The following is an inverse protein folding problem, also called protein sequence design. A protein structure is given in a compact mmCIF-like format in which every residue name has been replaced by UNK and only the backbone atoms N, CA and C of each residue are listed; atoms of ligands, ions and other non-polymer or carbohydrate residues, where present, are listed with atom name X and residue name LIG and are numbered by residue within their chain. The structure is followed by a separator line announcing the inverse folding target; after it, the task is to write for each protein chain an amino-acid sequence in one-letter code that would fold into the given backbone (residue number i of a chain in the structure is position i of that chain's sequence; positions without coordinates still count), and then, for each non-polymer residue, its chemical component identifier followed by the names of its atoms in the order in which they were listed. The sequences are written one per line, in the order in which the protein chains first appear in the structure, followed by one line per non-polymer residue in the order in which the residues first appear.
data_IF_801613403604
#
_entry.id   IF_801613403604
#
_cell.length_a   1.000
_cell.length_b   1.000
_cell.length_c   1.000
_cell.angle_alpha   90.00
_cell.angle_beta   90.00
_cell.angle_gamma   90.00
#
_symmetry.space_group_name_H-M   'P 1'
#
loop_
_entity.id
_entity.type
_entity.pdbx_description
1 polymer ?
#
# COMPACT_ATOMS: atom_id res chain seq x y z
N UNK A 1 27.54 52.28 5.00
CA UNK A 1 27.47 50.91 5.79
C UNK A 1 25.72 50.68 5.20
N UNK A 2 24.92 51.26 5.02
CA UNK A 2 23.32 50.53 4.61
C UNK A 2 23.25 49.68 3.50
N UNK A 3 24.33 51.13 2.31
CA UNK A 3 23.92 50.63 0.88
C UNK A 3 24.68 48.82 0.21
N UNK A 4 25.75 48.52 1.16
CA UNK A 4 26.01 47.25 1.45
C UNK A 4 25.57 46.04 1.63
N UNK A 5 24.26 46.31 3.17
CA UNK A 5 23.45 45.70 3.28
C UNK A 5 21.92 44.97 2.61
N UNK A 6 21.63 45.97 1.98
CA UNK A 6 20.96 46.16 1.15
C UNK A 6 21.46 45.24 -0.25
N UNK A 7 22.44 45.82 -0.76
CA UNK A 7 23.10 44.45 -2.22
C UNK A 7 23.55 42.92 -1.48
N UNK A 8 24.02 43.22 -0.47
CA UNK A 8 23.79 41.27 0.22
C UNK A 8 22.21 40.44 0.59
N UNK A 9 20.88 41.86 0.43
CA UNK A 9 19.98 40.54 0.47
C UNK A 9 19.56 40.43 -1.08
N UNK A 10 19.50 41.50 -2.10
CA UNK A 10 19.18 41.29 -3.20
C UNK A 10 20.07 40.32 -4.12
N UNK A 11 21.63 39.82 -3.35
CA UNK A 11 22.15 38.78 -4.01
C UNK A 11 21.37 37.40 -3.14
N UNK A 12 20.99 37.21 -1.90
CA UNK A 12 20.89 36.17 -1.61
C UNK A 12 19.35 35.94 -1.72
N UNK A 13 18.68 36.19 -2.32
CA UNK A 13 17.41 36.35 -2.84
C UNK A 13 17.79 35.82 -4.35
N UNK A 14 18.11 36.46 -5.26
CA UNK A 14 18.69 35.99 -6.21
C UNK A 14 19.08 34.23 -6.62
N UNK A 15 19.68 33.70 -5.47
CA UNK A 15 20.43 32.15 -5.54
C UNK A 15 18.91 31.28 -4.93
N UNK A 16 18.12 32.07 -4.61
CA UNK A 16 16.80 30.59 -4.85
C UNK A 16 16.25 30.32 -5.22
N UNK A 17 16.23 31.45 -6.65
CA UNK A 17 15.38 30.88 -7.62
C UNK A 17 16.12 30.09 -9.00
N UNK A 18 16.52 29.18 -8.22
CA UNK A 18 17.18 28.34 -9.37
C UNK A 18 17.26 26.84 -8.89
N UNK A 19 16.59 26.45 -8.15
CA UNK A 19 16.19 25.12 -7.71
C UNK A 19 15.23 24.05 -8.02
N UNK A 20 14.35 25.21 -8.69
CA UNK A 20 13.57 24.27 -10.13
C UNK A 20 13.74 23.91 -11.13
N UNK A 21 14.66 22.57 -11.85
CA UNK A 21 14.82 21.92 -12.75
C UNK A 21 13.62 21.88 -12.99
N UNK A 22 13.38 22.25 -14.71
CA UNK A 22 12.09 22.07 -15.09
C UNK A 22 11.90 19.99 -15.25
N UNK A 23 10.54 19.60 -14.58
CA UNK A 23 10.30 18.82 -14.51
C UNK A 23 10.45 17.70 -16.23
N UNK A 24 11.07 16.72 -16.58
CA UNK A 24 11.40 16.00 -17.53
C UNK A 24 9.92 16.09 -18.41
N UNK A 25 9.83 16.34 -19.82
CA UNK A 25 8.72 16.76 -20.22
C UNK A 25 8.48 15.31 -20.88
N UNK A 26 7.57 14.84 -20.80
CA UNK A 26 6.80 13.26 -20.96
C UNK A 26 5.96 13.29 -22.70
N UNK A 27 6.44 12.05 -22.91
CA UNK A 27 5.74 11.93 -24.08
C UNK A 27 3.89 11.87 -23.82
N UNK A 28 2.93 11.59 -24.43
CA UNK A 28 1.71 11.27 -23.98
C UNK A 28 1.30 10.01 -23.66
N UNK A 29 1.85 9.10 -23.98
CA UNK A 29 2.14 7.56 -23.84
C UNK A 29 2.67 7.34 -22.39
N UNK A 30 3.53 7.75 -21.83
CA UNK A 30 4.15 8.25 -20.64
C UNK A 30 3.11 8.98 -19.25
N UNK A 31 2.82 10.33 -20.31
CA UNK A 31 1.82 10.96 -19.24
C UNK A 31 0.38 9.69 -18.88
N UNK A 32 -0.11 9.40 -20.17
CA UNK A 32 -1.19 8.88 -19.58
C UNK A 32 -0.88 7.74 -18.43
N UNK A 33 0.25 6.84 -18.50
CA UNK A 33 0.58 6.27 -17.69
C UNK A 33 1.43 6.69 -16.30
N UNK A 34 1.70 8.20 -16.09
CA UNK A 34 2.02 9.04 -15.08
C UNK A 34 0.62 9.40 -14.22
N UNK A 35 -0.58 9.35 -14.93
CA UNK A 35 -1.69 9.43 -14.25
C UNK A 35 -2.38 8.77 -14.00
N UNK A 36 -1.82 7.22 -14.56
CA UNK A 36 -2.51 5.95 -14.05
C UNK A 36 -1.70 5.50 -12.73
N UNK A 37 -0.47 5.34 -12.36
CA UNK A 37 0.33 5.36 -11.70
C UNK A 37 0.09 6.15 -10.21
N UNK A 38 -0.41 7.77 -10.52
CA UNK A 38 -0.83 8.21 -9.25
C UNK A 38 -1.86 8.25 -8.84
N UNK A 39 -3.03 7.95 -9.71
CA UNK A 39 -4.46 6.99 -9.54
C UNK A 39 -4.11 5.81 -8.21
N UNK A 40 -3.31 4.75 -8.52
CA UNK A 40 -2.54 3.44 -7.87
C UNK A 40 -2.12 4.11 -6.57
N UNK A 41 -1.36 5.58 -6.33
CA UNK A 41 -1.28 5.59 -4.84
C UNK A 41 -2.22 6.47 -3.97
N UNK A 42 -1.65 6.26 -2.64
CA UNK A 42 -2.72 6.81 -1.74
C UNK A 42 -1.84 8.03 -1.62
N UNK A 43 -2.60 9.25 -1.43
CA UNK A 43 -1.88 10.24 -0.09
C UNK A 43 -1.96 10.49 0.95
N UNK A 44 -0.77 10.07 1.55
CA UNK A 44 -0.96 9.79 2.85
C UNK A 44 -1.50 11.26 3.82
N UNK A 45 -1.81 11.82 3.40
CA UNK A 45 -1.81 13.59 3.86
C UNK A 45 -3.49 13.84 3.84
N UNK A 46 -4.14 13.02 3.22
CA UNK A 46 -5.28 13.88 2.61
C UNK A 46 -6.55 12.07 3.01
N UNK A 47 -7.62 12.70 3.19
CA UNK A 47 -8.89 11.77 3.83
C UNK A 47 -8.83 10.74 2.44
N UNK A 48 -7.97 9.45 2.54
CA UNK A 48 -8.35 8.50 1.38
C UNK A 48 -8.42 8.97 0.06
N UNK A 49 -7.79 10.36 -0.63
CA UNK A 49 -7.73 10.33 -1.83
C UNK A 49 -6.07 9.88 -2.53
N UNK A 50 -6.61 9.45 -3.89
CA UNK A 50 -5.48 9.23 -4.86
C UNK A 50 -4.50 10.19 -4.36
N UNK A 51 -3.12 10.35 -4.92
CA UNK A 51 -2.05 11.20 -5.18
C UNK A 51 -2.46 12.04 -6.82
N UNK A 52 -3.02 11.73 -7.53
CA UNK A 52 -3.54 12.31 -8.83
C UNK A 52 -4.70 13.50 -8.39
N UNK A 53 -5.79 13.13 -7.21
CA UNK A 53 -6.59 14.14 -7.02
C UNK A 53 -6.55 14.95 -5.80
N UNK A 54 -5.48 14.61 -4.97
CA UNK A 54 -4.72 15.67 -4.39
C UNK A 54 -3.78 16.53 -4.74
N UNK A 55 -4.32 17.78 -4.13
CA UNK A 55 -3.90 19.14 -4.30
C UNK A 55 -2.73 19.48 -3.16
N UNK A 56 -2.44 18.46 -1.73
CA UNK A 56 -1.75 18.38 -1.26
C UNK A 56 -0.06 18.40 -1.73
N UNK A 57 0.33 19.50 -1.07
CA UNK A 57 2.61 19.58 -1.31
C UNK A 57 2.86 18.32 -1.48
N UNK A 58 3.19 17.30 -0.33
CA UNK A 58 3.28 15.95 -0.53
C UNK A 58 2.77 15.18 -1.85
N UNK A 59 1.64 15.54 -1.97
CA UNK A 59 1.05 14.59 -3.25
C UNK A 59 1.89 15.28 -4.75
N UNK A 60 2.44 16.84 -4.78
CA UNK A 60 2.61 17.45 -5.52
C UNK A 60 4.42 16.96 -5.86
N UNK A 61 4.98 16.93 -4.91
CA UNK A 61 6.70 15.67 -4.66
C UNK A 61 6.66 14.32 -4.95
N UNK A 62 5.23 14.00 -4.73
CA UNK A 62 5.17 12.20 -5.11
C UNK A 62 4.76 12.15 -6.91
N UNK A 63 3.72 13.38 -7.57
CA UNK A 63 3.82 13.62 -8.86
C UNK A 63 4.92 13.86 -9.67
N UNK A 64 5.60 14.88 -8.69
CA UNK A 64 6.81 15.38 -9.58
C UNK A 64 8.14 14.05 -9.55
N UNK A 65 7.97 13.26 -8.58
CA UNK A 65 8.79 11.95 -8.46
C UNK A 65 8.87 11.21 -9.61
N UNK A 66 7.14 10.79 -9.59
CA UNK A 66 6.62 9.39 -10.66
C UNK A 66 7.37 10.01 -11.80
N UNK A 67 7.08 11.26 -12.68
CA UNK A 67 7.61 11.82 -13.74
C UNK A 67 9.13 11.63 -14.36
N UNK A 68 10.26 11.64 -13.00
CA UNK A 68 11.29 11.48 -13.22
C UNK A 68 11.51 9.97 -13.53
N UNK A 69 10.92 9.56 -12.50
CA UNK A 69 11.54 7.56 -12.56
C UNK A 69 10.80 7.27 -14.04
N UNK A 70 9.85 7.87 -14.77
CA UNK A 70 8.81 7.12 -15.97
C UNK A 70 9.58 8.10 -17.08
N UNK A 71 10.62 8.79 -17.24
CA UNK A 71 11.40 9.44 -17.83
C UNK A 71 12.88 8.79 -18.22
N UNK A 72 13.13 8.00 -17.19
CA UNK A 72 14.13 7.31 -16.69
C UNK A 72 14.05 5.95 -17.35
N UNK A 73 12.82 5.45 -17.56
CA UNK A 73 12.36 4.21 -18.04
C UNK A 73 12.06 3.07 -17.38
N UNK A 74 12.04 3.53 -15.98
CA UNK A 74 11.65 2.10 -15.19
C UNK A 74 10.44 1.51 -15.08
N UNK A 75 10.35 0.64 -14.68
CA UNK A 75 8.97 -0.26 -14.92
C UNK A 75 7.86 0.25 -14.04
N UNK A 76 6.70 -0.02 -13.95
CA UNK A 76 5.67 0.32 -13.09
C UNK A 76 6.23 -0.55 -11.89
N UNK A 77 6.18 -1.41 -11.75
CA UNK A 77 6.59 -2.08 -10.27
C UNK A 77 7.80 -1.75 -10.08
N UNK A 78 8.81 -1.35 -10.25
CA UNK A 78 10.08 -0.97 -9.58
C UNK A 78 9.64 0.49 -9.24
N UNK A 79 8.78 1.55 -9.64
CA UNK A 79 8.37 3.07 -9.50
C UNK A 79 7.97 2.78 -8.15
N UNK A 80 6.62 1.56 -7.94
CA UNK A 80 5.42 1.74 -7.20
C UNK A 80 7.03 1.03 -5.70
N UNK A 81 7.64 0.01 -5.98
CA UNK A 81 8.58 -0.60 -4.66
C UNK A 81 9.18 0.74 -4.04
N UNK A 82 9.77 1.95 -5.08
CA UNK A 82 10.50 2.66 -4.61
C UNK A 82 9.72 3.73 -3.72
N UNK A 83 8.55 4.25 -4.29
CA UNK A 83 7.28 4.58 -3.24
C UNK A 83 7.31 3.72 -2.22
N UNK A 84 6.89 2.45 -2.15
CA UNK A 84 6.84 1.92 -1.17
C UNK A 84 7.93 1.72 0.15
N UNK A 85 9.20 1.64 -0.72
CA UNK A 85 10.11 2.09 0.49
C UNK A 85 10.57 3.18 0.71
N UNK A 86 9.77 4.50 0.52
CA UNK A 86 10.20 5.49 0.67
C UNK A 86 9.46 6.15 1.70
N UNK A 87 8.05 5.65 1.55
CA UNK A 87 6.74 5.99 2.13
C UNK A 87 5.98 5.26 2.99
N UNK A 88 6.46 3.98 2.64
CA UNK A 88 5.93 2.97 3.33
C UNK A 88 4.76 2.02 2.43
N UNK A 89 4.48 0.83 2.81
CA UNK A 89 2.88 0.54 2.39
C UNK A 89 1.88 0.54 2.09
N UNK A 90 1.38 1.32 3.14
CA UNK A 90 0.14 2.43 3.08
C UNK A 90 0.22 3.27 1.61
N UNK A 91 1.08 3.65 1.20
CA UNK A 91 1.17 4.39 -0.34
C UNK A 91 0.38 3.59 -1.87
N UNK A 92 0.32 2.12 -1.33
CA UNK A 92 -0.26 1.72 -2.23
C UNK A 92 -1.60 0.83 -2.09
N UNK A 93 -2.95 1.36 -2.92
CA UNK A 93 -4.23 0.95 -2.71
C UNK A 93 -4.34 -1.20 -2.90
N UNK A 94 -3.37 -1.33 -3.51
CA UNK A 94 -3.21 -2.98 -3.64
C UNK A 94 -2.25 -3.23 -2.67
N UNK A 95 -2.44 -4.08 -1.46
CA UNK A 95 -1.25 -4.66 -0.91
C UNK A 95 -0.94 -5.84 -1.40
N UNK A 96 0.37 -5.80 -1.57
CA UNK A 96 1.14 -6.53 -2.06
C UNK A 96 0.96 -8.22 -1.16
N UNK A 97 0.22 -9.23 -2.42
CA UNK A 97 0.13 -10.64 -1.32
C UNK A 97 1.69 -11.53 -0.85
N UNK A 98 2.02 -10.86 0.21
CA UNK A 98 3.20 -10.60 1.23
C UNK A 98 2.66 -12.17 2.24
N UNK A 99 4.28 -12.86 2.13
CA UNK A 99 3.37 -13.96 3.12
C UNK A 99 2.85 -13.37 4.27
N UNK A 100 2.65 -12.43 5.14
CA UNK A 100 2.42 -11.97 6.34
C UNK A 100 0.86 -11.10 6.17
N UNK A 101 0.19 -11.49 4.49
CA UNK A 101 -0.74 -11.00 4.50
C UNK A 101 -1.51 -12.71 4.52
N UNK A 102 -0.83 -13.77 3.80
CA UNK A 102 -1.33 -14.78 3.30
C UNK A 102 -1.84 -15.92 4.48
N UNK A 103 -0.97 -15.56 6.34
CA UNK A 103 -1.03 -16.13 7.35
C UNK A 103 -2.39 -15.35 7.67
N UNK A 104 -2.80 -14.14 7.31
CA UNK A 104 -3.95 -12.88 7.81
C UNK A 104 -4.64 -14.15 7.54
N UNK A 105 -4.88 -14.21 5.32
CA UNK A 105 -6.26 -14.55 5.13
C UNK A 105 -6.25 -16.05 4.92
N UNK A 106 -5.14 -17.27 4.99
CA UNK A 106 -5.43 -18.47 5.79
C UNK A 106 -5.48 -19.01 7.25
N UNK A 107 -4.93 -17.98 8.17
CA UNK A 107 -5.56 -18.04 9.54
C UNK A 107 -6.89 -18.97 9.64
N UNK A 108 -7.89 -17.52 9.75
CA UNK A 108 -9.55 -18.22 9.64
C UNK A 108 -9.90 -19.60 8.97
N UNK A 109 -9.71 -19.64 8.06
CA UNK A 109 -9.53 -20.26 7.13
C UNK A 109 -9.49 -22.22 8.25
N UNK A 110 -8.56 -22.25 8.27
CA UNK A 110 -7.44 -23.14 8.87
C UNK A 110 -8.12 -23.86 10.61
N UNK A 111 -8.27 -22.72 11.17
CA UNK A 111 -9.20 -22.23 12.08
C UNK A 111 -10.74 -23.21 12.09
N UNK A 112 -11.49 -22.79 10.83
CA UNK A 112 -12.45 -23.14 10.74
C UNK A 112 -12.65 -24.86 10.32
N UNK A 113 -11.88 -24.90 9.68
CA UNK A 113 -11.55 -26.63 9.30
C UNK A 113 -11.15 -27.11 10.76
N UNK A 114 -10.32 -26.99 11.57
CA UNK A 114 -10.07 -27.30 12.90
C UNK A 114 -11.41 -27.35 13.51
N UNK A 115 -11.46 -26.67 13.68
CA UNK A 115 -13.36 -26.58 14.70
C UNK A 115 -13.93 -27.90 13.88
N UNK A 116 -14.32 -27.45 12.32
CA UNK A 116 -15.47 -28.52 11.90
C UNK A 116 -14.68 -30.06 12.53
N UNK A 117 -13.53 -30.74 12.33
CA UNK A 117 -12.82 -31.97 12.31
C UNK A 117 -13.01 -31.70 13.83
N UNK A 118 -12.89 -30.97 14.83
CA UNK A 118 -12.94 -31.75 16.79
C UNK A 118 -14.71 -31.92 16.65
N UNK A 119 -15.22 -31.57 15.88
CA UNK A 119 -16.87 -31.09 16.29
C UNK A 119 -17.32 -32.57 15.79
N UNK A 120 -17.08 -33.03 14.30
CA UNK A 120 -16.92 -34.40 13.94
C UNK A 120 -16.62 -35.03 14.49
N UNK A 121 -15.52 -35.18 15.27
CA UNK A 121 -14.92 -36.43 16.51
C UNK A 121 -15.56 -36.26 17.59
N UNK A 122 -16.28 -35.15 17.88
CA UNK A 122 -16.83 -35.43 19.36
C UNK A 122 -18.23 -35.64 18.45
N UNK A 123 -19.16 -35.45 17.92
CA UNK A 123 -19.99 -36.32 17.43
C UNK A 123 -19.60 -37.75 17.06
N UNK A 124 -19.00 -37.81 16.58
CA UNK A 124 -18.74 -39.60 16.32
C UNK A 124 -18.30 -40.37 17.76
N UNK A 125 -18.10 -39.55 18.68
CA UNK A 125 -18.04 -40.34 19.63
C UNK A 125 -18.38 -40.24 20.53
N UNK A 126 -19.80 -39.51 20.22
CA UNK A 126 -21.00 -39.41 21.58
C UNK A 126 -22.31 -40.79 20.44
N UNK A 127 -22.33 -40.71 19.20
CA UNK A 127 -23.27 -41.59 18.89
C UNK A 127 -22.79 -43.02 19.32
N UNK A 128 -21.48 -43.80 19.16
CA UNK A 128 -20.66 -44.92 19.75
C UNK A 128 -21.29 -44.92 21.19
N UNK A 129 -21.19 -43.90 22.22
CA UNK A 129 -21.42 -44.31 23.59
C UNK A 129 -23.01 -44.49 23.66
N UNK A 130 -23.96 -43.60 22.98
CA UNK A 130 -25.28 -43.66 22.74
C UNK A 130 -25.97 -45.78 22.67
N UNK A 131 -25.06 -46.39 21.55
CA UNK A 131 -25.45 -47.60 21.38
C UNK A 131 -24.87 -48.63 22.04
N UNK A 132 -23.79 -48.56 22.87
CA UNK A 132 -23.76 -49.04 24.22
C UNK A 132 -24.78 -49.47 25.11
N UNK A 133 -25.20 -47.87 25.36
CA UNK A 133 -26.42 -48.00 26.61
C UNK A 133 -27.71 -48.59 26.22
N UNK A 134 -27.72 -48.30 24.67
CA UNK A 134 -29.38 -48.81 24.06
C UNK A 134 -29.21 -50.57 24.31
N UNK A 135 -27.63 -51.10 23.60
CA UNK A 135 -27.93 -52.39 24.02
C UNK A 135 -27.72 -52.86 25.59
N UNK A 136 -27.26 -52.28 26.54
CA UNK A 136 -27.22 -52.85 27.99
C UNK A 136 -28.39 -52.78 28.54
N UNK A 137 -29.70 -51.71 28.44
CA UNK A 137 -30.85 -51.43 28.78
C UNK A 137 -31.73 -52.87 28.03
N UNK A 138 -31.48 -53.83 27.06
CA UNK A 138 -32.53 -54.40 26.19
C UNK A 138 -31.92 -55.76 27.08
N UNK A 139 -31.39 -55.92 27.75
CA UNK A 139 -30.73 -57.07 28.54
C UNK A 139 -31.86 -57.52 30.19
N UNK A 140 -31.94 -56.72 30.36
CA UNK A 140 -32.61 -56.57 31.62
C UNK A 140 -34.04 -56.60 31.64
#
# INVERSE_FOLDING_TARGET
MWLSLCLGFMLFNAAQAQIQSPLPPLTPAQEKRHQALAKSLRCLVCQNQSVADSAAGLADDIKAQLRVLISQGQSDEQIIQYMVDRYGEFINYKPPLSGKTLVLWLGPALLLILMLVLLWRAIRRQSHGLSMKDSESAEE
#
